data_IF_831710855456
#
_entry.id   IF_831710855456
#
_cell.length_a   1.000
_cell.length_b   1.000
_cell.length_c   1.000
_cell.angle_alpha   90.00
_cell.angle_beta   90.00
_cell.angle_gamma   90.00
#
_symmetry.space_group_name_H-M   'P 1'
#
loop_
_entity.id
_entity.type
_entity.pdbx_description
1 polymer ?
#
# COMPACT_ATOMS: atom_id res chain seq x y z
N UNK A 1 -0.34 -12.56 -1.27
CA UNK A 1 -2.05 -12.91 -2.46
C UNK A 1 -2.10 -14.27 -1.31
N UNK A 2 -3.62 -14.39 -0.71
CA UNK A 2 -4.20 -15.12 -0.16
C UNK A 2 -5.28 -15.78 -1.20
N UNK A 3 -5.34 -17.25 -0.83
CA UNK A 3 -7.27 -17.76 -0.93
C UNK A 3 -7.79 -18.21 0.11
N UNK A 4 -8.55 -17.69 0.69
CA UNK A 4 -9.83 -17.83 1.85
C UNK A 4 -11.03 -18.60 1.26
N UNK A 5 -11.16 -19.37 2.08
CA UNK A 5 -12.73 -20.08 1.92
C UNK A 5 -13.87 -19.24 2.67
N UNK A 6 -15.43 -19.74 2.45
CA UNK A 6 -16.24 -19.18 2.79
C UNK A 6 -16.41 -18.13 4.19
N UNK A 7 -15.86 -18.67 4.91
CA UNK A 7 -14.94 -18.38 6.37
C UNK A 7 -14.21 -17.80 7.16
N UNK A 8 -13.10 -16.91 6.06
CA UNK A 8 -12.73 -15.78 5.61
C UNK A 8 -10.78 -16.63 6.08
N UNK A 9 -11.21 -18.36 6.34
CA UNK A 9 -9.58 -19.48 6.82
C UNK A 9 -9.00 -19.45 5.41
N UNK A 10 -7.78 -19.18 5.90
CA UNK A 10 -6.55 -19.45 4.87
C UNK A 10 -6.66 -20.71 3.89
N UNK A 11 -7.01 -20.93 2.68
CA UNK A 11 -6.76 -22.01 1.81
C UNK A 11 -5.38 -22.32 1.98
N UNK A 12 -4.63 -20.91 1.50
CA UNK A 12 -3.01 -20.89 0.80
C UNK A 12 -2.90 -19.59 0.54
N UNK A 13 -1.53 -18.86 0.29
CA UNK A 13 -0.73 -17.96 0.26
C UNK A 13 0.58 -18.27 -0.99
N UNK A 14 0.47 -17.39 -1.72
CA UNK A 14 1.89 -16.85 -2.59
C UNK A 14 2.96 -16.72 -1.27
N UNK A 15 3.66 -17.17 -2.04
CA UNK A 15 5.87 -16.43 -1.45
C UNK A 15 5.94 -15.83 -1.58
N UNK A 16 5.83 -14.25 -2.31
CA UNK A 16 5.56 -13.01 -1.32
C UNK A 16 4.54 -13.17 -0.27
N UNK A 17 3.80 -13.59 -0.10
CA UNK A 17 3.27 -12.86 1.49
C UNK A 17 3.95 -13.97 2.64
N UNK A 18 4.81 -14.97 2.53
CA UNK A 18 4.79 -15.57 3.57
C UNK A 18 5.88 -14.68 4.00
N UNK A 19 6.78 -14.30 2.71
CA UNK A 19 8.34 -13.77 2.97
C UNK A 19 8.15 -11.80 3.52
N UNK A 20 7.19 -11.56 3.03
CA UNK A 20 6.57 -10.11 3.35
C UNK A 20 6.01 -10.00 4.59
N UNK A 21 5.59 -10.69 5.31
CA UNK A 21 4.67 -10.93 6.59
C UNK A 21 5.82 -11.69 7.67
N UNK A 22 6.79 -12.33 7.14
CA UNK A 22 7.46 -13.32 8.18
C UNK A 22 6.54 -14.22 8.75
N UNK A 23 5.58 -14.86 8.00
CA UNK A 23 4.76 -15.94 8.54
C UNK A 23 5.42 -17.10 8.17
N UNK A 24 4.89 -18.51 8.52
CA UNK A 24 5.04 -19.98 7.94
C UNK A 24 3.87 -20.27 7.39
N UNK A 25 3.30 -21.30 6.76
CA UNK A 25 2.47 -22.20 6.10
C UNK A 25 1.52 -22.49 6.99
N UNK A 26 2.79 -23.65 7.94
CA UNK A 26 1.71 -24.10 8.98
C UNK A 26 1.57 -23.41 9.64
N UNK A 27 1.55 -21.75 10.11
CA UNK A 27 1.02 -21.28 10.94
C UNK A 27 0.19 -20.34 10.40
N UNK A 28 -0.21 -20.69 8.70
CA UNK A 28 -1.29 -19.27 8.12
C UNK A 28 -2.25 -20.31 7.91
N UNK A 29 -2.01 -21.25 6.88
CA UNK A 29 -3.10 -21.99 6.40
C UNK A 29 -4.15 -22.89 7.41
N UNK A 30 -5.37 -22.81 6.92
CA UNK A 30 -6.26 -23.24 7.69
C UNK A 30 -6.43 -22.58 9.02
N UNK A 31 -6.26 -21.29 9.16
CA UNK A 31 -6.70 -20.15 10.33
C UNK A 31 -7.38 -19.76 9.52
N UNK A 32 -8.09 -18.83 10.35
CA UNK A 32 -8.86 -17.32 10.08
C UNK A 32 -8.22 -16.03 9.99
N UNK A 33 -8.21 -15.28 8.70
CA UNK A 33 -7.35 -14.79 8.53
C UNK A 33 -7.17 -13.41 9.54
N UNK A 34 -8.01 -13.42 10.26
CA UNK A 34 -8.04 -12.15 11.43
C UNK A 34 -6.88 -12.53 12.55
N UNK A 35 -6.81 -14.03 12.76
CA UNK A 35 -5.77 -14.53 13.97
C UNK A 35 -4.65 -14.62 13.17
N UNK A 36 -4.07 -14.70 11.99
CA UNK A 36 -2.78 -14.63 11.69
C UNK A 36 -1.91 -13.98 12.14
N UNK A 37 -0.52 -13.99 12.38
CA UNK A 37 0.74 -13.58 13.22
C UNK A 37 0.28 -13.11 14.71
N UNK A 38 -0.52 -13.72 15.50
CA UNK A 38 -1.11 -13.86 16.72
C UNK A 38 -1.93 -12.21 16.83
N UNK A 39 -2.71 -12.15 16.00
CA UNK A 39 -3.89 -11.61 15.52
C UNK A 39 -3.87 -10.13 15.35
N UNK A 40 -2.87 -9.91 14.40
CA UNK A 40 -2.04 -8.55 13.88
C UNK A 40 -2.59 -8.66 12.17
N UNK A 41 -3.21 -9.40 12.12
CA UNK A 41 -4.26 -9.40 11.01
C UNK A 41 -6.01 -8.84 11.05
N UNK A 42 -5.75 -8.72 12.61
CA UNK A 42 -7.29 -8.50 13.28
C UNK A 42 -7.65 -7.08 13.02
N UNK A 43 -7.53 -6.22 11.40
CA UNK A 43 -7.76 -4.89 10.98
C UNK A 43 -8.97 -4.53 11.31
N UNK A 44 -9.34 -3.08 12.06
CA UNK A 44 -10.83 -3.17 11.38
C UNK A 44 -11.12 -3.06 10.26
N UNK A 45 -10.58 -2.01 9.57
CA UNK A 45 -10.83 -1.72 8.10
C UNK A 45 -10.65 -3.06 6.84
N UNK A 46 -9.87 -4.00 7.29
CA UNK A 46 -9.91 -5.71 6.32
C UNK A 46 -11.15 -5.88 7.15
N UNK A 47 -11.79 -6.23 8.18
CA UNK A 47 -12.63 -6.94 8.60
C UNK A 47 -13.73 -5.89 7.94
N UNK A 48 -14.04 -4.78 7.71
CA UNK A 48 -15.13 -4.26 7.28
C UNK A 48 -15.17 -4.19 5.82
N UNK A 49 -14.14 -4.96 5.16
CA UNK A 49 -13.88 -4.37 3.39
C UNK A 49 -14.47 -6.45 3.38
N UNK A 50 -14.04 -7.22 4.02
CA UNK A 50 -14.50 -9.06 4.20
C UNK A 50 -16.07 -9.01 4.60
N UNK A 51 -16.27 -8.26 5.34
CA UNK A 51 -17.76 -8.48 6.43
C UNK A 51 -18.45 -7.78 5.90
N UNK A 52 -18.45 -6.32 4.84
CA UNK A 52 -19.52 -5.77 4.93
C UNK A 52 -19.65 -5.42 3.28
N UNK A 53 -18.40 -5.51 2.86
CA UNK A 53 -18.00 -4.70 1.43
C UNK A 53 -18.62 -5.86 0.57
N UNK A 54 -17.23 -7.04 0.87
CA UNK A 54 -17.07 -7.90 -0.44
C UNK A 54 -18.57 -8.69 -1.17
N UNK A 55 -19.04 -9.04 0.10
CA UNK A 55 -20.46 -10.32 -0.02
C UNK A 55 -21.86 -9.70 -0.86
N UNK A 56 -21.65 -7.84 -0.72
CA UNK A 56 -22.36 -6.96 -1.34
C UNK A 56 -21.99 -6.88 -2.93
N UNK A 57 -20.88 -6.68 -3.20
CA UNK A 57 -20.27 -5.99 -4.49
C UNK A 57 -19.30 -7.04 -5.06
N UNK A 58 -19.79 -8.76 -4.36
CA UNK A 58 -18.91 -9.59 -5.15
C UNK A 58 -17.35 -9.18 -5.31
N UNK A 59 -16.42 -8.19 -5.27
CA UNK A 59 -15.42 -7.87 -5.42
C UNK A 59 -15.15 -6.35 -4.83
N UNK A 60 -14.00 -6.29 -4.38
CA UNK A 60 -13.61 -4.68 -3.79
C UNK A 60 -11.62 -4.51 -4.53
N UNK A 61 -11.51 -2.92 -5.00
CA UNK A 61 -9.96 -2.68 -5.58
C UNK A 61 -9.39 -1.68 -4.65
N UNK A 62 -8.40 -1.50 -4.57
CA UNK A 62 -8.01 -0.19 -4.62
C UNK A 62 -8.08 0.29 -3.50
N UNK A 63 -8.51 -0.45 -2.09
CA UNK A 63 -8.75 -0.10 -0.47
C UNK A 63 -6.92 -0.22 0.12
N UNK A 64 -6.47 1.00 0.60
CA UNK A 64 -5.51 0.97 1.52
C UNK A 64 -5.64 1.18 2.46
N UNK A 65 -4.80 0.52 3.17
CA UNK A 65 -4.86 0.04 4.74
C UNK A 65 -3.62 0.06 5.24
N UNK A 66 -3.53 1.33 6.25
CA UNK A 66 -2.26 1.81 7.18
C UNK A 66 -1.85 0.19 8.29
N UNK A 67 -1.43 -0.47 8.61
CA UNK A 67 -1.33 -1.29 9.95
C UNK A 67 0.29 -1.08 10.55
N UNK A 68 0.22 -1.12 11.84
CA UNK A 68 1.59 -1.15 12.35
C UNK A 68 1.82 -2.48 12.78
N UNK A 69 2.63 -3.36 12.43
CA UNK A 69 2.88 -4.75 12.73
C UNK A 69 3.81 -4.55 13.92
N UNK A 70 3.70 -5.67 15.09
CA UNK A 70 4.88 -5.42 16.21
C UNK A 70 6.31 -5.86 15.36
N UNK A 71 6.32 -6.58 14.58
CA UNK A 71 7.91 -7.30 14.14
C UNK A 71 8.20 -6.93 12.87
N UNK A 72 7.83 -6.51 11.81
CA UNK A 72 7.99 -5.71 10.69
C UNK A 72 7.95 -4.25 10.59
N UNK A 73 6.81 -3.42 11.22
CA UNK A 73 6.84 -1.86 11.66
C UNK A 73 5.62 -1.70 10.49
N UNK A 74 5.78 -0.13 10.67
CA UNK A 74 4.48 0.02 9.53
C UNK A 74 4.29 -0.51 8.44
N UNK A 75 3.51 -0.52 7.62
CA UNK A 75 2.76 -0.56 6.32
C UNK A 75 1.73 -0.22 6.00
N UNK A 76 1.98 0.31 4.57
CA UNK A 76 0.74 0.60 3.75
C UNK A 76 0.84 -0.11 2.84
N UNK A 77 -0.37 -0.61 2.91
CA UNK A 77 -1.01 -1.72 2.06
C UNK A 77 -2.44 -1.52 1.23
N UNK A 78 -2.03 -1.62 -0.33
CA UNK A 78 -3.60 -1.79 -1.21
C UNK A 78 -4.10 -3.27 -1.00
N UNK A 79 -5.40 -3.26 -0.72
CA UNK A 79 -6.30 -4.47 -0.88
C UNK A 79 -6.93 -4.75 -1.98
N UNK A 80 -7.12 -5.42 -2.42
CA UNK A 80 -8.00 -6.15 -3.59
C UNK A 80 -8.57 -7.68 -3.32
N UNK A 81 -9.67 -7.53 -3.26
CA UNK A 81 -10.61 -9.06 -2.99
C UNK A 81 -11.69 -9.42 -4.32
N UNK A 82 -11.71 -10.52 -4.50
CA UNK A 82 -12.97 -11.56 -5.42
C UNK A 82 -13.03 -12.57 -4.96
N UNK A 83 -14.21 -12.56 -4.95
CA UNK A 83 -15.21 -14.00 -4.35
C UNK A 83 -15.34 -14.65 -5.92
N UNK A 84 -15.04 -15.96 -5.87
CA UNK A 84 -15.18 -16.43 -6.94
C UNK A 84 -16.04 -17.98 -6.60
N UNK A 85 -17.64 -17.47 -6.92
CA UNK A 85 -18.74 -18.70 -7.13
C UNK A 85 -17.99 -19.86 -8.03
N UNK A 86 -18.47 -20.94 -8.05
CA UNK A 86 -18.05 -22.21 -8.74
C UNK A 86 -19.58 -22.66 -9.03
N UNK A 87 -20.60 -23.19 -9.71
CA UNK A 87 -21.40 -23.21 -10.18
C UNK A 87 -22.17 -24.64 -9.82
N UNK A 88 -22.61 -24.91 -8.97
CA UNK A 88 -23.56 -26.56 -8.48
C UNK A 88 -24.00 -27.10 -9.61
N UNK A 89 -24.02 -26.80 -10.90
CA UNK A 89 -24.57 -27.63 -11.84
C UNK A 89 -23.28 -28.18 -13.09
N UNK A 90 -22.14 -27.63 -12.76
CA UNK A 90 -21.00 -28.24 -13.25
C UNK A 90 -20.88 -29.47 -12.31
N UNK A 91 -20.69 -30.32 -12.69
CA UNK A 91 -20.25 -31.97 -12.13
C UNK A 91 -19.39 -31.97 -11.32
N UNK A 92 -17.83 -30.95 -11.71
CA UNK A 92 -16.40 -31.12 -11.51
C UNK A 92 -16.37 -29.38 -10.18
N UNK A 93 -17.47 -28.91 -10.67
CA UNK A 93 -17.58 -27.30 -9.69
C UNK A 93 -18.30 -27.78 -8.35
N UNK A 94 -18.95 -28.80 -8.33
CA UNK A 94 -19.44 -29.90 -7.17
C UNK A 94 -18.26 -30.23 -6.04
N UNK A 95 -16.97 -30.07 -6.93
CA UNK A 95 -15.63 -30.57 -5.64
C UNK A 95 -15.21 -29.33 -5.30
N UNK A 96 -15.28 -28.03 -5.34
CA UNK A 96 -14.77 -26.69 -5.28
C UNK A 96 -15.57 -25.47 -4.79
N UNK A 97 -15.54 -25.56 -3.11
CA UNK A 97 -16.16 -24.75 -2.49
C UNK A 97 -15.66 -23.13 -3.18
N UNK A 98 -16.78 -22.15 -3.18
CA UNK A 98 -16.31 -20.89 -3.24
C UNK A 98 -15.46 -20.40 -2.70
N UNK A 99 -14.20 -19.42 -3.29
CA UNK A 99 -13.39 -19.02 -2.65
C UNK A 99 -13.26 -17.91 -2.94
N UNK A 100 -12.28 -16.97 -1.88
CA UNK A 100 -12.20 -15.51 -1.73
C UNK A 100 -10.47 -15.30 -2.24
N UNK A 101 -9.79 -14.93 -3.17
CA UNK A 101 -8.83 -14.33 -3.80
C UNK A 101 -8.87 -12.78 -3.49
N UNK A 102 -7.47 -12.65 -2.43
CA UNK A 102 -7.22 -11.54 -1.55
C UNK A 102 -5.63 -10.95 -1.91
N UNK A 103 -5.73 -10.45 -2.51
CA UNK A 103 -4.26 -9.56 -3.04
C UNK A 103 -3.96 -8.39 -1.88
N UNK A 104 -2.94 -8.30 -1.90
CA UNK A 104 -2.18 -7.61 -0.65
C UNK A 104 -0.50 -7.01 -1.56
N UNK A 105 -0.71 -6.02 -1.50
CA UNK A 105 0.43 -5.11 -2.11
C UNK A 105 1.19 -4.28 -1.44
N UNK A 106 1.86 -4.44 -0.62
CA UNK A 106 2.57 -3.36 0.18
C UNK A 106 3.04 -1.82 -0.53
N UNK A 107 3.11 -1.42 -0.72
CA UNK A 107 3.39 0.19 -1.20
C UNK A 107 3.97 1.19 -0.51
N UNK A 108 4.69 0.71 1.35
CA UNK A 108 5.34 1.39 2.23
C UNK A 108 6.33 1.79 1.49
N UNK A 109 7.29 1.38 0.69
CA UNK A 109 8.59 1.47 0.30
C UNK A 109 8.11 2.76 -1.14
N UNK A 110 7.25 2.66 -1.81
CA UNK A 110 7.13 3.74 -3.02
C UNK A 110 6.44 5.18 -2.46
N UNK A 111 5.63 4.83 -0.99
CA UNK A 111 5.59 6.10 -0.63
C UNK A 111 6.34 6.56 0.07
N UNK A 112 7.33 6.71 0.82
CA UNK A 112 8.82 6.79 0.94
C UNK A 112 9.31 7.01 0.28
N UNK A 113 9.42 6.65 -1.00
CA UNK A 113 10.81 7.58 -1.82
C UNK A 113 10.02 8.37 -2.53
N UNK A 114 8.48 8.50 -2.98
CA UNK A 114 7.64 9.30 -3.51
C UNK A 114 7.88 11.16 -2.27
N UNK A 115 7.54 10.54 -0.92
CA UNK A 115 7.77 11.57 -0.13
C UNK A 115 9.08 12.11 0.21
N UNK A 116 10.25 11.12 0.02
CA UNK A 116 11.46 11.87 -0.41
C UNK A 116 12.17 12.86 -1.41
N UNK A 117 11.77 11.98 -2.40
CA UNK A 117 11.22 12.85 -4.06
C UNK A 117 10.91 14.10 -3.22
N UNK A 118 9.06 14.33 -3.12
CA UNK A 118 8.50 15.07 -2.70
C UNK A 118 9.47 16.67 -1.89
N UNK A 119 10.19 16.14 -0.66
CA UNK A 119 11.26 17.01 -0.26
C UNK A 119 12.35 17.43 -0.42
N UNK A 120 12.89 16.54 -1.76
CA UNK A 120 14.02 17.15 -2.69
C UNK A 120 13.88 18.26 -3.70
N UNK A 121 12.49 17.90 -4.28
CA UNK A 121 11.90 19.20 -5.15
C UNK A 121 12.02 20.55 -4.44
N UNK A 122 11.29 20.44 -3.43
CA UNK A 122 10.65 21.21 -2.37
C UNK A 122 11.92 21.97 -2.13
N UNK A 123 13.59 21.49 -1.76
CA UNK A 123 14.55 22.14 -1.06
C UNK A 123 15.15 22.72 -2.83
N UNK A 124 14.87 21.88 -3.55
CA UNK A 124 15.66 22.67 -4.59
C UNK A 124 14.90 23.80 -5.52
N UNK A 125 13.34 24.00 -5.24
CA UNK A 125 13.12 25.09 -5.55
C UNK A 125 13.43 26.64 -4.43
N UNK A 126 13.49 26.05 -2.80
CA UNK A 126 14.14 26.83 -2.11
C UNK A 126 15.07 27.31 -3.15
N UNK A 127 15.89 26.51 -2.79
CA UNK A 127 17.80 27.35 -3.41
C UNK A 127 17.64 27.99 -4.51
N UNK A 128 17.08 27.23 -5.76
CA UNK A 128 17.23 28.18 -6.69
C UNK A 128 16.51 29.42 -6.48
N UNK A 129 15.13 29.43 -5.91
CA UNK A 129 14.58 31.28 -5.83
C UNK A 129 15.20 32.03 -5.19
N UNK A 130 16.21 31.48 -4.02
CA UNK A 130 17.06 32.44 -2.80
C UNK A 130 18.08 32.98 -4.09
N UNK A 131 18.58 31.88 -4.56
CA UNK A 131 19.96 32.23 -5.64
C UNK A 131 19.27 33.05 -7.09
N UNK A 132 18.40 32.95 -7.57
CA UNK A 132 17.91 34.04 -8.18
C UNK A 132 17.59 35.63 -7.62
N UNK A 133 17.25 35.68 -6.55
CA UNK A 133 16.81 36.81 -5.70
C UNK A 133 18.10 37.43 -5.67
N UNK A 134 19.15 36.69 -4.94
CA UNK A 134 20.34 36.77 -4.72
C UNK A 134 21.17 37.38 -5.98
N UNK A 135 21.05 37.16 -7.15
CA UNK A 135 21.61 37.38 -8.32
C UNK A 135 21.06 38.61 -8.83
N UNK A 136 19.65 38.54 -9.06
CA UNK A 136 18.93 39.94 -9.25
C UNK A 136 19.26 41.36 -8.64
N UNK A 137 20.00 41.07 -6.85
CA UNK A 137 20.42 42.21 -6.00
C UNK A 137 21.78 42.50 -6.48
N UNK A 138 22.46 41.69 -6.96
CA UNK A 138 24.09 41.71 -7.28
C UNK A 138 23.66 42.53 -8.53
N UNK A 139 22.81 42.04 -9.62
CA UNK A 139 22.96 42.47 -10.62
C UNK A 139 22.78 44.26 -11.02
N UNK A 140 21.52 44.38 -10.36
CA UNK A 140 21.04 46.10 -9.86
C UNK A 140 22.39 46.75 -9.27
N UNK A 141 23.02 45.81 -8.32
CA UNK A 141 24.19 47.01 -7.75
C UNK A 141 25.41 47.15 -8.29
N UNK A 142 25.60 46.69 -9.48
CA UNK A 142 26.66 46.61 -10.40
C UNK A 142 25.92 48.08 -11.44
N UNK A 143 24.95 47.29 -12.11
CA UNK A 143 24.40 48.45 -13.18
C UNK A 143 24.42 49.80 -12.16
N UNK A 144 24.35 50.12 -11.29
CA UNK A 144 24.31 51.40 -10.26
C UNK A 144 25.60 51.88 -10.03
N UNK A 145 26.38 50.72 -9.92
CA UNK A 145 28.16 51.47 -9.89
C UNK A 145 28.34 51.73 -11.21
N UNK A 146 27.66 50.92 -12.15
CA UNK A 146 28.66 51.23 -13.97
C UNK A 146 28.39 52.61 -14.09
N UNK A 147 26.79 52.99 -14.08
CA UNK A 147 26.50 54.22 -14.17
C UNK A 147 27.04 55.53 -12.96
N UNK A 148 27.48 55.44 -12.31
CA UNK A 148 27.99 56.51 -11.37
C UNK A 148 29.17 56.68 -12.47
N UNK A 149 29.78 55.84 -12.55
CA UNK A 149 31.53 55.47 -13.51
C UNK A 149 31.32 56.56 -14.72
N UNK A 150 29.97 56.31 -15.03
CA UNK A 150 30.02 56.87 -16.59
C UNK A 150 29.45 58.43 -16.39
N UNK A 151 29.65 59.26 -15.06
CA UNK A 151 29.05 60.72 -14.94
C UNK A 151 30.48 61.01 -14.38
#
# INVERSE_FOLDING_TARGET
>A
MLILDKDFRVLTANTPFYNNFQVEPKDTENKIVYKLGNGQWNIPDLKRLLENILPKNTFFKGFEVAHNFPIIGRKVMILNARQIHFNKEDLEAQKFPSIILLAIEDITEMIQIADTLASHTFKLEEKFTSQTKKLEKYMKKLEKEINGLKK
#
